data_IF_254954344324
#
_entry.id   IF_254954344324
#
_cell.length_a   1.000
_cell.length_b   1.000
_cell.length_c   1.000
_cell.angle_alpha   90.00
_cell.angle_beta   90.00
_cell.angle_gamma   90.00
#
_symmetry.space_group_name_H-M   'P 1'
#
loop_
_entity.id
_entity.type
_entity.pdbx_description
1 polymer ?
#
# COMPACT_ATOMS: atom_id res chain seq x y z
N UNK A 1 22.77 12.15 -3.32
CA UNK A 1 22.39 10.95 -2.78
C UNK A 1 22.57 9.45 -3.84
N UNK A 2 23.75 9.06 -3.43
CA UNK A 2 24.04 7.60 -4.30
C UNK A 2 22.43 6.76 -3.87
N UNK A 3 21.73 6.62 -4.76
CA UNK A 3 20.48 6.26 -4.45
C UNK A 3 21.16 4.59 -4.73
N UNK A 4 21.40 3.47 -3.56
CA UNK A 4 21.37 2.57 -3.72
C UNK A 4 20.28 1.60 -4.19
N UNK A 5 21.32 0.52 -5.27
CA UNK A 5 19.85 0.48 -5.97
C UNK A 5 19.54 -1.02 -5.19
N UNK A 6 19.08 -1.10 -4.52
CA UNK A 6 18.31 -1.68 -3.74
C UNK A 6 17.26 -2.28 -4.88
N UNK A 7 16.62 -3.29 -4.35
CA UNK A 7 15.33 -4.20 -5.45
C UNK A 7 13.97 -4.18 -4.49
N UNK A 8 13.02 -3.46 -4.37
CA UNK A 8 12.17 -3.55 -4.20
C UNK A 8 10.97 -4.56 -5.06
N UNK A 9 10.56 -5.42 -4.09
CA UNK A 9 9.56 -6.40 -4.28
C UNK A 9 8.30 -6.68 -3.95
N UNK A 10 7.01 -6.34 -4.38
CA UNK A 10 5.97 -5.73 -4.51
C UNK A 10 5.12 -7.48 -4.65
N UNK A 11 4.11 -8.10 -3.10
CA UNK A 11 3.75 -9.12 -3.23
C UNK A 11 2.19 -9.11 -3.07
N UNK A 12 1.42 -9.70 -3.80
CA UNK A 12 0.02 -9.64 -3.88
C UNK A 12 -0.59 -9.71 -4.58
N UNK A 13 -2.07 -9.12 -5.71
CA UNK A 13 -2.96 -9.64 -6.49
C UNK A 13 -2.97 -8.14 -7.77
N UNK A 14 -2.65 -8.73 -8.57
CA UNK A 14 -3.03 -7.84 -9.93
C UNK A 14 -4.67 -7.85 -10.43
N UNK A 15 -5.20 -7.08 -10.75
CA UNK A 15 -6.86 -6.65 -10.92
C UNK A 15 -6.95 -5.81 -12.22
N UNK A 16 -8.08 -5.95 -12.70
CA UNK A 16 -8.30 -4.69 -13.73
C UNK A 16 -9.52 -3.61 -12.86
N UNK A 17 -9.28 -2.41 -12.85
CA UNK A 17 -10.28 -1.24 -12.24
C UNK A 17 -10.82 -0.86 -13.54
N UNK A 18 -12.29 -1.05 -13.54
CA UNK A 18 -13.21 -0.31 -14.03
C UNK A 18 -13.35 1.02 -13.72
N UNK A 19 -12.55 1.60 -14.75
CA UNK A 19 -12.76 3.01 -14.39
C UNK A 19 -13.76 3.77 -15.22
N UNK A 20 -15.18 4.70 -15.16
CA UNK A 20 -16.11 5.28 -15.30
C UNK A 20 -15.16 6.04 -16.54
N UNK A 21 -15.92 6.07 -18.16
CA UNK A 21 -15.81 6.96 -18.88
C UNK A 21 -16.22 8.48 -18.66
N UNK A 22 -17.00 8.46 -17.92
CA UNK A 22 -17.05 10.02 -17.07
C UNK A 22 -17.49 10.34 -15.63
N UNK A 23 -16.75 11.28 -15.28
CA UNK A 23 -17.18 11.64 -13.71
C UNK A 23 -18.53 12.26 -13.07
N UNK A 24 -18.34 12.23 -11.93
CA UNK A 24 -19.30 12.85 -11.46
C UNK A 24 -20.99 12.20 -11.75
N UNK A 25 -20.96 10.60 -11.83
CA UNK A 25 -22.20 9.87 -11.95
C UNK A 25 -21.76 8.91 -11.42
N UNK A 26 -23.06 7.98 -10.92
CA UNK A 26 -23.31 6.56 -10.39
C UNK A 26 -22.32 5.85 -10.95
N UNK A 27 -21.95 4.54 -10.43
CA UNK A 27 -21.61 3.14 -11.29
C UNK A 27 -22.20 2.64 -12.34
N UNK A 28 -24.02 2.82 -11.37
CA UNK A 28 -25.30 2.32 -12.46
C UNK A 28 -25.32 3.48 -13.47
N UNK A 29 -25.11 4.67 -13.70
CA UNK A 29 -25.36 5.79 -14.69
C UNK A 29 -24.42 5.76 -15.42
N UNK A 30 -23.11 5.58 -15.34
CA UNK A 30 -21.93 6.00 -15.88
C UNK A 30 -22.43 4.47 -17.62
N UNK A 31 -21.66 5.71 -18.76
CA UNK A 31 -22.11 5.15 -20.22
C UNK A 31 -20.95 4.07 -20.64
N UNK A 32 -19.71 3.98 -19.81
CA UNK A 32 -19.14 2.92 -20.33
C UNK A 32 -18.17 2.95 -18.97
N UNK A 33 -17.43 2.15 -19.41
CA UNK A 33 -15.95 1.75 -18.59
C UNK A 33 -14.65 1.48 -19.20
N UNK A 34 -13.73 2.08 -19.16
CA UNK A 34 -12.26 1.87 -19.66
C UNK A 34 -11.74 0.72 -18.15
N UNK A 35 -11.15 -0.45 -19.33
CA UNK A 35 -10.07 -1.37 -18.40
C UNK A 35 -9.26 -0.59 -18.27
N UNK A 36 -8.61 -0.43 -16.80
CA UNK A 36 -7.19 -0.43 -16.39
C UNK A 36 -6.80 -0.98 -15.68
N UNK A 37 -5.30 -1.41 -15.67
CA UNK A 37 -4.50 -2.27 -14.37
C UNK A 37 -4.88 -1.46 -13.16
N UNK A 38 -4.69 -2.35 -12.05
CA UNK A 38 -4.98 -2.05 -10.97
C UNK A 38 -4.53 -2.92 -9.62
N UNK A 39 -4.42 -3.12 -8.22
CA UNK A 39 -4.82 -3.63 -7.69
C UNK A 39 -3.00 -2.37 -6.44
N UNK A 40 -3.27 -2.79 -4.86
CA UNK A 40 -2.52 -2.03 -4.32
C UNK A 40 -0.83 -2.62 -4.37
N UNK A 41 -0.84 -3.66 -4.30
CA UNK A 41 0.57 -4.24 -4.61
C UNK A 41 0.93 -3.63 -6.29
N UNK A 42 0.27 -3.60 -6.99
CA UNK A 42 0.76 -3.39 -8.35
C UNK A 42 0.99 -2.18 -8.67
N UNK A 43 -0.06 -1.34 -8.24
CA UNK A 43 0.36 0.58 -7.95
C UNK A 43 1.78 0.68 -7.05
N UNK A 44 2.12 -0.02 -6.20
CA UNK A 44 3.12 0.15 -5.68
C UNK A 44 4.74 -0.64 -6.86
N UNK A 45 4.65 -1.66 -7.36
CA UNK A 45 5.38 -1.85 -8.12
C UNK A 45 5.98 -0.84 -8.86
N UNK A 46 4.77 -0.30 -9.52
CA UNK A 46 4.57 0.54 -11.23
C UNK A 46 5.11 2.06 -10.13
N UNK A 47 5.24 2.32 -9.32
CA UNK A 47 5.51 3.73 -8.63
C UNK A 47 7.14 3.87 -8.59
N UNK A 48 7.55 2.77 -8.18
CA UNK A 48 8.96 2.59 -8.33
C UNK A 48 10.25 2.56 -9.12
N UNK A 49 9.69 2.32 -10.25
CA UNK A 49 10.37 2.58 -11.63
C UNK A 49 10.18 4.38 -12.37
N UNK A 50 8.80 4.68 -11.66
CA UNK A 50 8.60 6.02 -12.12
C UNK A 50 9.63 7.05 -11.79
N UNK A 51 10.39 6.53 -10.11
CA UNK A 51 11.25 7.56 -9.64
C UNK A 51 12.45 6.91 -9.94
N UNK A 52 13.01 5.98 -10.83
CA UNK A 52 14.08 5.59 -11.07
C UNK A 52 14.59 4.73 -10.19
N UNK A 53 13.97 3.89 -9.55
CA UNK A 53 13.69 2.59 -8.64
C UNK A 53 13.67 1.28 -9.02
N UNK A 54 14.28 -0.04 -9.11
CA UNK A 54 14.34 -0.87 -9.00
C UNK A 54 13.39 -1.67 -8.76
N UNK A 55 12.06 -2.41 -9.46
CA UNK A 55 11.10 -2.98 -8.78
C UNK A 55 10.61 -4.31 -9.63
N UNK A 56 10.30 -4.73 -8.93
CA UNK A 56 9.75 -6.37 -8.82
C UNK A 56 8.34 -6.74 -8.23
N UNK A 57 7.26 -6.87 -8.97
CA UNK A 57 5.95 -7.90 -8.43
C UNK A 57 6.14 -9.11 -8.46
N UNK A 58 5.62 -9.62 -7.36
CA UNK A 58 5.45 -11.37 -7.48
C UNK A 58 3.84 -11.59 -7.66
N UNK A 59 3.12 -12.22 -8.01
CA UNK A 59 1.92 -12.73 -8.09
C UNK A 59 1.44 -14.04 -8.04
N UNK A 60 0.50 -14.41 -7.20
CA UNK A 60 0.63 -15.76 -6.68
C UNK A 60 -0.49 -15.72 -7.44
N UNK A 61 -0.44 -16.48 -8.58
CA UNK A 61 -2.02 -17.34 -9.76
C UNK A 61 -2.36 -19.15 -9.05
N UNK A 62 -3.72 -18.63 -9.34
CA UNK A 62 -4.20 -20.39 -9.30
C UNK A 62 -3.37 -21.05 -10.80
N UNK A 63 -2.70 -21.84 -10.16
CA UNK A 63 -1.73 -23.13 -11.56
C UNK A 63 -3.16 -23.34 -12.51
N UNK A 64 -4.20 -23.54 -12.00
CA UNK A 64 -5.63 -23.85 -12.62
C UNK A 64 -5.68 -23.59 -14.41
N UNK A 65 -5.57 -22.03 -14.90
CA UNK A 65 -5.36 -21.66 -16.21
C UNK A 65 -4.71 -20.48 -16.47
N UNK A 66 -3.90 -20.39 -17.46
CA UNK A 66 -3.50 -18.96 -17.89
C UNK A 66 -4.98 -18.62 -18.93
N UNK A 67 -5.21 -17.57 -18.38
CA UNK A 67 -6.38 -16.72 -18.96
C UNK A 67 -7.56 -16.70 -19.98
N UNK A 68 -8.29 -16.49 -20.25
CA UNK A 68 -9.29 -15.24 -18.93
C UNK A 68 -10.16 -15.74 -18.73
N UNK A 69 -10.89 -15.67 -17.67
CA UNK A 69 -11.75 -15.95 -17.05
C UNK A 69 -12.08 -15.75 -15.32
N UNK A 70 -11.84 -14.90 -14.83
CA UNK A 70 -12.81 -14.34 -13.54
C UNK A 70 -13.44 -15.61 -12.66
N UNK A 71 -12.97 -15.19 -11.08
CA UNK A 71 -13.75 -16.32 -10.33
C UNK A 71 -12.98 -17.73 -10.11
N UNK A 72 -12.09 -18.27 -9.60
CA UNK A 72 -11.19 -18.77 -9.32
C UNK A 72 -10.65 -18.07 -7.41
N UNK A 73 -11.74 -18.37 -6.38
CA UNK A 73 -10.95 -17.75 -5.39
C UNK A 73 -9.67 -18.11 -5.11
N UNK A 74 -8.68 -17.74 -4.97
CA UNK A 74 -7.70 -18.18 -4.26
C UNK A 74 -8.04 -18.63 -3.10
N UNK A 75 -7.66 -20.37 -2.47
CA UNK A 75 -7.73 -20.95 -1.48
C UNK A 75 -7.04 -19.65 -0.38
N UNK A 76 -7.74 -18.88 0.31
CA UNK A 76 -7.56 -18.28 1.68
C UNK A 76 -6.34 -18.54 2.00
N UNK A 77 -6.01 -20.37 2.57
CA UNK A 77 -5.37 -21.00 3.13
C UNK A 77 -4.14 -20.75 2.82
N UNK A 78 -3.87 -21.37 1.40
CA UNK A 78 -2.82 -21.25 0.39
C UNK A 78 -1.99 -20.46 0.37
N UNK A 79 -3.03 -18.61 -0.12
CA UNK A 79 -2.43 -17.60 -0.48
C UNK A 79 -1.68 -16.90 1.35
N UNK A 80 -2.49 -17.24 2.38
CA UNK A 80 -2.06 -17.06 3.59
C UNK A 80 -0.39 -17.74 3.98
N UNK A 81 -0.11 -19.05 3.41
CA UNK A 81 0.94 -19.50 3.67
C UNK A 81 1.97 -19.09 2.45
N UNK A 82 1.56 -18.66 1.45
CA UNK A 82 2.48 -18.77 0.57
C UNK A 82 2.95 -16.91 0.85
N UNK A 83 1.94 -15.98 1.42
CA UNK A 83 2.87 -14.73 1.67
C UNK A 83 3.53 -14.80 3.16
N UNK A 84 3.39 -16.07 4.39
CA UNK A 84 3.84 -16.09 5.30
C UNK A 84 5.25 -16.62 4.87
N UNK A 85 5.70 -17.25 3.85
CA UNK A 85 6.65 -18.13 3.32
C UNK A 85 7.79 -16.70 2.64
N UNK A 86 6.55 -16.37 2.04
CA UNK A 86 7.29 -15.33 1.21
C UNK A 86 8.07 -14.12 2.21
N UNK A 87 7.57 -13.99 3.04
CA UNK A 87 7.94 -12.86 4.09
C UNK A 87 9.50 -13.14 5.09
N UNK A 88 9.12 -14.89 5.17
CA UNK A 88 9.93 -15.68 6.32
C UNK A 88 11.69 -15.32 5.04
N UNK A 89 11.61 -15.41 4.02
CA UNK A 89 12.48 -15.63 2.60
C UNK A 89 12.75 -14.59 2.70
N UNK A 90 12.25 -13.10 2.82
CA UNK A 90 12.37 -11.58 2.51
C UNK A 90 13.30 -11.07 3.69
N UNK A 91 12.90 -11.95 4.93
CA UNK A 91 13.80 -11.31 6.51
C UNK A 91 15.09 -12.19 6.21
N UNK A 92 14.91 -13.43 6.23
CA UNK A 92 16.21 -14.38 6.05
C UNK A 92 17.38 -13.67 5.33
N UNK A 93 17.12 -13.13 4.14
CA UNK A 93 17.68 -11.99 2.92
C UNK A 93 18.23 -10.58 3.53
N UNK A 94 17.57 -10.22 4.54
CA UNK A 94 17.84 -8.81 5.33
C UNK A 94 16.83 -7.77 4.68
N UNK A 95 15.95 -8.34 4.46
CA UNK A 95 15.37 -7.24 3.46
C UNK A 95 14.28 -6.24 4.41
N UNK A 96 13.84 -5.58 4.36
CA UNK A 96 13.06 -4.48 4.89
C UNK A 96 11.41 -5.02 4.67
N UNK A 97 11.20 -5.55 5.62
CA UNK A 97 9.45 -5.72 5.58
C UNK A 97 8.25 -4.38 5.71
N UNK A 98 7.95 -3.91 4.84
CA UNK A 98 6.46 -3.35 4.68
C UNK A 98 5.77 -3.33 4.76
N UNK A 99 3.77 -3.13 5.38
CA UNK A 99 3.03 -3.54 5.74
C UNK A 99 1.91 -2.42 5.53
N UNK A 100 0.93 -2.80 4.23
CA UNK A 100 -0.47 -1.60 4.36
C UNK A 100 -0.95 -2.82 4.28
N UNK A 101 -2.22 -2.79 5.41
CA UNK A 101 -3.35 -3.88 6.33
C UNK A 101 -4.72 -3.85 4.48
N UNK A 102 -4.15 -2.07 4.13
CA UNK A 102 -5.55 -2.21 3.12
C UNK A 102 -6.56 -2.96 3.29
N UNK A 103 -7.11 -2.40 4.33
CA UNK A 103 -9.04 -3.29 4.33
C UNK A 103 -9.83 -2.92 3.76
N UNK A 104 -10.44 -3.69 3.20
CA UNK A 104 -11.66 -4.21 2.40
C UNK A 104 -12.65 -4.77 3.43
N UNK A 105 -13.14 -4.36 4.50
CA UNK A 105 -13.99 -5.42 5.17
C UNK A 105 -15.00 -6.14 4.90
N UNK A 106 -16.04 -5.82 3.41
CA UNK A 106 -16.87 -6.70 2.49
C UNK A 106 -16.69 -7.93 1.84
N UNK A 107 -14.54 -8.00 2.14
CA UNK A 107 -13.96 -9.36 1.61
C UNK A 107 -13.87 -10.56 2.75
N UNK A 108 -14.31 -9.72 4.24
CA UNK A 108 -13.93 -11.02 5.43
C UNK A 108 -14.99 -11.43 5.72
N UNK A 109 -14.85 -12.47 6.44
CA UNK A 109 -16.22 -13.17 6.93
C UNK A 109 -16.42 -12.28 8.04
N UNK A 110 -15.70 -11.43 8.71
CA UNK A 110 -16.17 -11.08 9.95
C UNK A 110 -15.34 -9.69 10.29
N UNK A 111 -15.06 -8.98 10.86
CA UNK A 111 -14.36 -7.93 11.10
C UNK A 111 -13.21 -8.15 12.44
N UNK A 112 -13.94 -8.83 13.26
CA UNK A 112 -12.98 -9.72 14.28
C UNK A 112 -11.41 -10.69 13.31
N UNK A 113 -12.13 -11.11 12.59
CA UNK A 113 -11.40 -12.30 11.93
C UNK A 113 -10.29 -11.36 11.52
N UNK A 114 -10.84 -10.12 10.17
CA UNK A 114 -10.07 -9.23 9.82
C UNK A 114 -8.95 -8.32 10.54
N UNK A 115 -9.46 -8.22 11.73
CA UNK A 115 -8.32 -7.40 12.49
C UNK A 115 -7.56 -8.85 13.41
N UNK A 116 -8.09 -9.75 13.32
CA UNK A 116 -7.15 -11.24 14.14
C UNK A 116 -5.54 -11.24 13.11
N UNK A 117 -6.22 -11.40 11.79
CA UNK A 117 -5.68 -11.95 11.04
C UNK A 117 -4.43 -11.03 10.28
N UNK A 118 -4.76 -9.61 10.23
CA UNK A 118 -4.16 -7.95 10.26
C UNK A 118 -2.86 -8.26 11.07
N UNK A 119 -3.77 -8.29 12.14
CA UNK A 119 -2.58 -8.69 13.47
C UNK A 119 -1.52 -9.62 13.97
N UNK A 120 -1.60 -10.50 12.76
CA UNK A 120 -0.85 -11.74 13.36
C UNK A 120 0.21 -11.53 12.69
N UNK A 121 0.77 -10.76 11.95
CA UNK A 121 1.91 -10.56 11.24
C UNK A 121 2.46 -9.36 11.23
N UNK A 122 1.63 -8.48 12.52
CA UNK A 122 2.03 -6.94 13.02
C UNK A 122 3.20 -6.76 13.09
N UNK A 123 3.87 -7.24 13.78
CA UNK A 123 5.24 -7.80 14.71
C UNK A 123 6.08 -7.68 13.84
N UNK A 124 5.92 -8.59 12.98
CA UNK A 124 6.96 -8.50 11.66
C UNK A 124 7.39 -7.58 10.99
N UNK A 125 6.87 -6.72 10.57
CA UNK A 125 7.15 -5.23 9.88
C UNK A 125 7.91 -4.88 10.12
N UNK A 126 8.97 -3.84 9.73
CA UNK A 126 9.37 -2.74 10.12
C UNK A 126 9.50 -0.98 9.44
N UNK A 127 8.06 -1.39 8.52
CA UNK A 127 7.12 -0.04 8.09
C UNK A 127 6.04 -0.52 8.00
N UNK A 128 5.34 0.36 8.67
CA UNK A 128 3.61 0.19 8.84
C UNK A 128 3.17 1.24 7.84
N UNK A 129 1.91 1.41 6.93
CA UNK A 129 1.42 2.44 6.78
C UNK A 129 0.03 2.02 7.09
N UNK A 130 -1.07 2.61 7.86
CA UNK A 130 -2.25 2.92 7.77
C UNK A 130 -2.92 4.35 7.62
N UNK A 131 -4.17 4.26 6.91
CA UNK A 131 -5.49 4.79 7.06
C UNK A 131 -5.98 6.02 8.25
N UNK A 132 -6.49 6.32 8.63
CA UNK A 132 -7.56 7.43 9.96
C UNK A 132 -8.60 5.91 10.24
N UNK A 133 -9.23 5.30 9.04
CA UNK A 133 -10.12 4.64 9.46
C UNK A 133 -9.49 3.09 9.82
N UNK A 134 -8.36 2.81 9.39
CA UNK A 134 -7.59 1.48 10.32
C UNK A 134 -7.22 1.67 11.18
N UNK A 135 -6.65 2.74 11.56
CA UNK A 135 -6.39 3.15 13.31
C UNK A 135 -7.52 2.85 13.61
N UNK A 136 -8.56 3.54 13.55
CA UNK A 136 -9.80 3.58 14.35
C UNK A 136 -10.37 1.80 14.70
N UNK A 137 -10.48 1.19 13.38
CA UNK A 137 -10.54 -0.43 13.60
C UNK A 137 -9.43 -1.14 13.80
N UNK A 138 -8.59 -1.11 13.98
CA UNK A 138 -7.13 -1.90 14.52
C UNK A 138 -6.98 -1.71 16.31
N UNK A 139 -7.32 -0.52 16.41
CA UNK A 139 -7.19 -0.21 17.80
C UNK A 139 -8.60 0.25 18.98
N UNK A 140 -9.59 -0.26 17.87
CA UNK A 140 -11.11 0.04 18.70
C UNK A 140 -11.28 1.55 19.31
N UNK A 141 -10.61 3.04 18.94
CA UNK A 141 -10.40 4.18 19.31
C UNK A 141 -10.92 5.01 18.53
N UNK A 142 -12.22 5.56 18.86
CA UNK A 142 -12.62 6.81 18.15
C UNK A 142 -11.84 8.21 18.03
N UNK A 143 -10.94 8.33 18.36
CA UNK A 143 -9.86 9.02 18.48
C UNK A 143 -8.45 8.37 17.59
N UNK A 144 -8.14 9.89 16.56
CA UNK A 144 -7.16 9.71 15.82
C UNK A 144 -6.10 10.72 16.37
N UNK A 145 -5.01 10.35 17.30
CA UNK A 145 -4.10 10.75 18.54
C UNK A 145 -3.18 9.84 18.53
N UNK A 146 -2.13 10.49 19.21
CA UNK A 146 -0.74 9.84 19.31
C UNK A 146 -0.73 8.89 20.32
N UNK A 147 -1.55 8.41 21.07
CA UNK A 147 -1.79 7.23 21.87
C UNK A 147 -2.31 6.34 20.86
N UNK A 148 -3.53 6.53 20.69
CA UNK A 148 -3.65 5.41 19.57
C UNK A 148 -3.48 5.07 18.58
N UNK A 149 -2.23 5.90 17.93
CA UNK A 149 -1.34 5.58 16.98
C UNK A 149 0.25 4.52 17.65
N UNK A 150 0.42 4.89 18.30
CA UNK A 150 1.68 4.44 19.19
C UNK A 150 1.03 2.85 20.31
N UNK A 151 -0.31 2.90 20.03
CA UNK A 151 -0.76 1.57 20.90
C UNK A 151 -0.16 0.27 19.63
N UNK A 152 0.02 0.62 18.17
CA UNK A 152 0.21 -0.31 17.45
C UNK A 152 1.83 -0.03 17.19
N UNK A 153 2.39 0.69 18.09
CA UNK A 153 3.89 0.34 17.82
C UNK A 153 4.40 -0.59 18.40
N UNK A 154 5.35 -1.49 17.81
CA UNK A 154 6.58 -2.28 18.57
C UNK A 154 7.99 -2.39 17.88
N UNK A 155 8.69 -3.10 19.02
CA UNK A 155 10.49 -2.47 18.57
C UNK A 155 10.86 -2.60 17.33
N UNK A 156 10.15 -3.58 16.35
CA UNK A 156 10.78 -4.16 15.60
C UNK A 156 10.54 -2.83 14.55
N UNK A 157 9.46 -1.87 14.94
CA UNK A 157 9.49 -0.49 13.88
C UNK A 157 10.25 0.14 13.74
N UNK A 158 10.63 0.69 12.39
CA UNK A 158 11.51 1.50 12.24
C UNK A 158 10.48 2.58 11.64
N UNK A 159 9.23 2.65 11.05
CA UNK A 159 8.44 3.59 10.80
C UNK A 159 6.93 3.24 10.90
N UNK A 160 6.37 4.19 11.18
CA UNK A 160 4.81 4.20 11.57
C UNK A 160 4.02 5.46 10.58
N UNK A 161 3.37 5.10 9.32
CA UNK A 161 2.60 6.26 8.72
C UNK A 161 1.42 6.02 8.95
N UNK A 162 0.36 7.08 9.46
CA UNK A 162 -1.03 7.30 9.74
C UNK A 162 -1.19 8.34 8.74
N UNK A 163 -2.08 8.20 7.53
CA UNK A 163 -2.40 9.14 6.42
C UNK A 163 -3.92 9.65 6.66
N UNK A 164 -3.80 11.09 6.75
CA UNK A 164 -4.89 11.70 7.30
C UNK A 164 -6.29 12.25 6.16
N UNK A 165 -6.11 11.98 5.04
CA UNK A 165 -6.66 11.94 4.20
C UNK A 165 -5.61 13.36 3.49
N UNK A 166 -6.97 14.51 3.23
CA UNK A 166 -6.26 16.22 2.55
C UNK A 166 -5.62 16.18 4.39
N UNK A 167 -5.44 16.16 4.82
CA UNK A 167 -5.19 16.46 6.55
C UNK A 167 -3.39 16.37 6.59
N UNK A 168 -3.09 15.59 5.33
CA UNK A 168 -1.38 14.97 5.09
C UNK A 168 -1.37 13.41 6.10
N UNK A 169 -0.55 13.67 7.06
CA UNK A 169 -0.06 12.15 7.73
C UNK A 169 0.71 12.22 8.95
N UNK A 170 0.43 11.47 10.24
CA UNK A 170 1.50 11.49 11.33
C UNK A 170 2.91 10.59 10.85
N UNK A 171 3.61 10.79 11.43
CA UNK A 171 4.64 9.39 11.35
C UNK A 171 5.28 9.47 12.59
N UNK A 172 5.34 8.00 12.92
CA UNK A 172 6.58 7.40 14.25
C UNK A 172 7.47 6.99 13.98
N UNK A 173 8.73 7.29 14.43
CA UNK A 173 10.44 7.01 13.92
C UNK A 173 10.99 7.30 15.22
N UNK A 174 12.28 6.24 15.26
CA UNK A 174 13.31 6.27 16.01
C UNK A 174 14.12 7.28 15.50
N UNK A 175 14.11 7.43 13.97
CA UNK A 175 15.50 7.94 12.90
C UNK A 175 14.71 9.37 12.78
N UNK A 176 14.56 10.27 12.94
CA UNK A 176 13.48 11.37 12.31
C UNK A 176 14.58 12.25 10.92
N UNK A 177 15.42 12.28 11.44
CA UNK A 177 16.23 13.18 10.65
C UNK A 177 16.94 12.57 9.26
N UNK A 178 16.40 10.94 9.16
CA UNK A 178 17.03 10.56 8.16
C UNK A 178 15.77 9.92 6.98
N UNK A 179 14.24 10.40 7.84
CA UNK A 179 13.41 9.90 6.95
C UNK A 179 12.44 10.92 6.64
N UNK A 180 12.85 12.25 7.62
CA UNK A 180 12.25 13.51 6.91
C UNK A 180 12.00 13.91 5.62
N UNK A 181 13.33 13.51 5.06
CA UNK A 181 13.00 14.07 3.23
C UNK A 181 12.78 13.15 2.50
N UNK A 182 12.79 11.61 2.66
CA UNK A 182 11.73 10.65 2.16
C UNK A 182 10.42 11.09 2.22
N UNK A 183 9.91 11.66 3.66
CA UNK A 183 8.27 11.52 3.70
C UNK A 183 8.08 12.79 2.71
N UNK A 184 9.01 13.62 2.73
CA UNK A 184 8.42 14.86 2.42
C UNK A 184 7.99 14.91 0.14
N UNK A 185 9.15 13.60 0.24
CA UNK A 185 9.08 13.37 -1.55
C UNK A 185 7.72 12.72 -1.64
N UNK A 186 7.71 10.82 -0.76
CA UNK A 186 6.73 10.24 -0.38
C UNK A 186 5.57 11.39 -0.93
N UNK A 187 4.77 12.40 0.07
CA UNK A 187 3.90 13.46 0.17
C UNK A 187 4.02 13.98 -0.98
N UNK A 188 4.54 14.83 -1.92
CA UNK A 188 5.24 15.01 -2.91
C UNK A 188 4.05 14.23 -3.96
N UNK A 189 4.80 13.34 -4.27
CA UNK A 189 4.03 12.07 -5.06
C UNK A 189 2.80 11.66 -4.94
N UNK A 190 2.02 11.07 -3.54
CA UNK A 190 0.55 11.01 -2.91
C UNK A 190 -0.19 12.67 -3.74
N UNK A 191 0.92 13.76 -3.19
CA UNK A 191 -0.31 15.01 -3.87
C UNK A 191 -0.64 14.82 -5.23
N UNK A 192 0.27 15.09 -6.13
CA UNK A 192 0.46 14.83 -7.51
C UNK A 192 -0.81 13.96 -8.17
N UNK A 193 -0.19 12.55 -7.50
CA UNK A 193 -1.26 10.94 -7.73
C UNK A 193 -2.57 11.70 -8.12
N UNK A 194 -3.57 12.33 -6.85
CA UNK A 194 -4.36 12.93 -6.73
C UNK A 194 -5.12 13.89 -7.51
N UNK A 195 -4.14 14.43 -8.68
CA UNK A 195 -4.42 15.64 -9.97
C UNK A 195 -4.51 14.70 -11.13
N UNK A 196 -4.17 13.44 -10.95
CA UNK A 196 -4.34 13.04 -12.22
C UNK A 196 -5.34 12.15 -12.37
N UNK A 197 -5.96 11.45 -13.46
CA UNK A 197 -6.91 10.39 -13.33
C UNK A 197 -6.56 9.29 -13.62
N UNK A 198 -6.77 8.28 -13.06
CA UNK A 198 -6.38 6.41 -12.47
C UNK A 198 -5.22 6.33 -11.52
N UNK A 199 -5.35 5.68 -11.37
CA UNK A 199 -4.17 5.25 -9.69
C UNK A 199 -2.34 5.03 -10.61
N UNK A 200 -2.24 4.46 -11.47
CA UNK A 200 -1.33 3.84 -12.34
C UNK A 200 -0.65 5.09 -12.77
N UNK A 201 -1.72 5.90 -13.91
CA UNK A 201 -0.81 6.76 -14.88
C UNK A 201 -0.83 8.02 -14.26
N UNK A 202 -1.47 8.30 -12.74
CA UNK A 202 -1.34 9.07 -12.20
C UNK A 202 0.06 9.54 -11.30
N UNK A 203 0.81 8.14 -10.79
CA UNK A 203 1.87 7.91 -10.43
C UNK A 203 2.96 9.28 -10.95
N UNK A 204 3.55 10.04 -10.25
CA UNK A 204 4.78 11.38 -11.03
C UNK A 204 6.02 10.32 -10.95
N UNK A 205 6.60 10.94 -11.89
CA UNK A 205 7.90 11.11 -12.04
C UNK A 205 8.82 11.87 -11.11
N UNK A 206 10.20 11.51 -10.58
CA UNK A 206 10.82 11.78 -9.84
C UNK A 206 11.02 13.55 -10.03
N UNK A 207 11.39 13.75 -11.33
CA UNK A 207 11.01 15.48 -11.49
C UNK A 207 9.82 16.40 -10.87
N UNK A 208 9.26 15.40 -11.76
CA UNK A 208 7.68 16.34 -10.99
C UNK A 208 7.35 16.23 -9.55
N UNK A 209 7.89 15.28 -8.52
CA UNK A 209 8.06 15.35 -7.44
C UNK A 209 9.22 16.27 -6.81
N UNK A 210 10.00 16.23 -7.35
CA UNK A 210 11.13 17.15 -6.75
C UNK A 210 10.96 18.27 -6.88
N UNK A 211 9.82 18.96 -8.45
CA UNK A 211 9.36 20.01 -8.51
C UNK A 211 8.77 20.45 -7.24
N UNK A 212 7.73 19.75 -7.03
CA UNK A 212 7.21 19.85 -5.79
C UNK A 212 7.12 20.15 -4.91
N UNK A 213 8.90 19.17 -4.00
CA UNK A 213 9.12 19.71 -3.03
C UNK A 213 9.89 20.91 -2.84
N UNK A 214 10.60 21.29 -3.62
CA UNK A 214 11.43 22.70 -4.14
C UNK A 214 10.53 24.05 -4.13
N UNK A 215 9.31 23.95 -4.72
CA UNK A 215 8.12 24.60 -4.94
C UNK A 215 7.00 25.40 -3.43
N UNK A 216 7.83 24.91 -2.72
CA UNK A 216 7.42 25.50 -1.50
C UNK A 216 8.09 25.58 -0.66
#
# INVERSE_FOLDING_TARGET
>A
MTVNNGLIVSFGEMLIDFVPTVSGVSLAEAPGFLNAPGGAPANVAIAFPNVGLNSQMWVLTNTGQCFPLWFNKLDRGALQIAHLKAMEVAKEAGALLSYDPNLRLPLWPSAEEARTQIMSIWDKAELIKVSDNELEFLTGSDKIDDESALSLWHDNLKLLLVTLGEKGCRYYTKEEAKLREVLKFANACGAITTTKKGAIPALPTEPEALTLVKGK
#
